data_IF_548786344361
#
_entry.id   IF_548786344361
#
_cell.length_a   1.000
_cell.length_b   1.000
_cell.length_c   1.000
_cell.angle_alpha   90.00
_cell.angle_beta   90.00
_cell.angle_gamma   90.00
#
_symmetry.space_group_name_H-M   'P 1'
#
loop_
_entity.id
_entity.type
_entity.pdbx_description
1 polymer ?
#
# COMPACT_ATOMS: atom_id res chain seq x y z
N UNK A 1 2.15 21.91 16.71
CA UNK A 1 1.66 20.88 15.76
C UNK A 1 2.64 20.78 14.67
N UNK A 2 3.68 19.34 14.53
CA UNK A 2 4.63 19.51 13.62
C UNK A 2 3.59 18.92 12.12
N UNK A 3 4.70 20.10 11.21
CA UNK A 3 4.12 19.91 10.02
C UNK A 3 4.62 18.33 9.81
N UNK A 4 3.15 17.74 8.71
CA UNK A 4 3.85 16.21 8.15
C UNK A 4 5.24 16.47 7.57
N UNK A 5 5.91 14.82 7.71
CA UNK A 5 7.08 15.62 7.17
C UNK A 5 6.98 15.30 5.33
N UNK A 6 7.64 16.43 4.53
CA UNK A 6 7.08 16.14 3.05
C UNK A 6 8.60 14.70 2.81
N UNK A 7 7.77 13.98 2.09
CA UNK A 7 8.32 12.61 1.71
C UNK A 7 8.33 13.06 -0.26
N UNK A 8 9.37 12.80 -0.57
CA UNK A 8 10.03 12.95 -1.89
C UNK A 8 8.93 11.55 -3.02
N UNK A 9 8.48 11.87 -3.76
CA UNK A 9 7.98 10.86 -4.68
C UNK A 9 8.89 9.47 -4.74
N UNK A 10 10.18 9.56 -5.14
CA UNK A 10 11.67 8.67 -4.76
C UNK A 10 11.40 8.15 -3.94
N UNK A 11 11.47 8.62 -2.51
CA UNK A 11 11.27 7.59 -1.14
C UNK A 11 10.22 7.02 -1.11
N UNK A 12 8.62 7.73 -1.69
CA UNK A 12 7.25 6.94 -2.01
C UNK A 12 7.48 5.68 -2.09
N UNK A 13 7.85 5.61 -3.71
CA UNK A 13 8.16 4.73 -4.73
C UNK A 13 9.24 3.70 -3.59
N UNK A 14 10.52 3.95 -3.41
CA UNK A 14 11.10 2.82 -2.64
C UNK A 14 10.19 2.24 -1.80
N UNK A 15 9.32 3.25 -0.90
CA UNK A 15 9.15 2.33 0.43
C UNK A 15 7.86 1.11 -0.12
N UNK A 16 7.40 1.46 -1.50
CA UNK A 16 6.06 0.79 -1.48
C UNK A 16 6.25 -0.09 -2.92
N UNK A 17 8.17 -0.37 -2.85
CA UNK A 17 8.37 -1.76 -4.29
C UNK A 17 8.49 -3.05 -3.45
N UNK A 18 8.87 -2.67 -2.36
CA UNK A 18 8.74 -4.38 -1.11
C UNK A 18 7.63 -4.86 -1.68
N UNK A 19 6.48 -3.71 -1.50
CA UNK A 19 4.98 -4.15 -1.36
C UNK A 19 4.35 -4.69 -2.56
N UNK A 20 5.16 -4.25 -3.73
CA UNK A 20 4.89 -4.57 -4.94
C UNK A 20 3.44 -3.45 -5.85
N UNK A 21 3.59 -2.02 -5.05
CA UNK A 21 2.87 -1.37 -5.59
C UNK A 21 3.58 -0.79 -6.41
N UNK A 22 3.23 -0.53 -7.46
CA UNK A 22 3.38 0.75 -8.61
C UNK A 22 2.59 2.04 -8.43
N UNK A 23 3.09 2.92 -8.00
CA UNK A 23 2.82 4.36 -7.99
C UNK A 23 1.88 5.01 -9.49
N UNK A 24 2.37 4.87 -10.39
CA UNK A 24 1.75 5.13 -12.03
C UNK A 24 0.38 4.51 -12.61
N UNK A 25 0.65 3.00 -11.66
CA UNK A 25 -0.78 1.32 -12.51
C UNK A 25 -1.54 1.61 -10.99
N UNK A 26 -0.94 1.39 -10.26
CA UNK A 26 -1.62 1.18 -8.55
C UNK A 26 -2.54 2.12 -8.25
N UNK A 27 -3.80 1.78 -8.04
CA UNK A 27 -4.65 2.67 -6.96
C UNK A 27 -4.91 1.80 -5.83
N UNK A 28 -4.21 2.23 -4.58
CA UNK A 28 -4.81 1.61 -3.40
C UNK A 28 -4.85 1.91 -2.40
N UNK A 29 -5.70 1.29 -1.57
CA UNK A 29 -6.09 2.13 -0.17
C UNK A 29 -5.06 1.37 0.93
N UNK A 30 -4.37 1.72 2.14
CA UNK A 30 -3.34 0.72 3.19
C UNK A 30 -4.52 1.18 4.11
N UNK A 31 -3.95 -0.11 5.17
CA UNK A 31 -5.02 -0.34 6.40
C UNK A 31 -3.65 -0.19 7.38
N UNK A 32 -3.23 0.59 8.24
CA UNK A 32 -2.36 -0.38 9.24
C UNK A 32 -2.72 -0.59 10.69
N UNK A 33 -2.10 -1.43 10.96
CA UNK A 33 -2.57 -1.74 12.48
C UNK A 33 -1.20 -2.55 12.89
N UNK A 34 -0.66 -2.33 14.49
CA UNK A 34 0.49 -2.63 14.87
C UNK A 34 1.35 -3.63 14.12
N UNK A 35 0.44 -4.86 13.75
CA UNK A 35 1.29 -5.99 13.09
C UNK A 35 0.94 -6.63 11.92
N UNK A 36 0.18 -5.17 11.35
CA UNK A 36 -0.62 -5.93 9.92
C UNK A 36 -0.70 -4.42 9.21
N UNK A 37 0.20 -4.58 7.51
CA UNK A 37 -0.83 -3.86 6.41
C UNK A 37 -1.65 -4.28 5.77
N UNK A 38 -2.74 -4.07 5.49
CA UNK A 38 -3.73 -4.35 4.68
C UNK A 38 -3.63 -3.67 3.55
N UNK A 39 -3.26 -3.93 2.52
CA UNK A 39 -3.61 -3.45 1.12
C UNK A 39 -4.39 -3.64 0.13
N UNK A 40 -5.13 -2.53 0.08
CA UNK A 40 -6.43 -2.98 -0.88
C UNK A 40 -5.83 -2.55 -2.31
N UNK A 41 -5.82 -2.86 -3.17
CA UNK A 41 -5.56 -2.68 -5.07
C UNK A 41 -7.05 -2.61 -5.47
N UNK A 42 -7.22 -1.49 -6.19
CA UNK A 42 -8.43 -1.14 -6.60
C UNK A 42 -8.03 -1.30 -8.55
N UNK A 43 -8.60 -2.23 -8.97
CA UNK A 43 -8.39 -2.39 -10.72
C UNK A 43 -9.56 -2.07 -10.99
N UNK A 44 -9.14 -0.78 -11.58
CA UNK A 44 -9.79 -0.65 -13.35
C UNK A 44 -10.55 -1.11 -13.89
N UNK A 45 -11.55 -1.49 -14.31
CA UNK A 45 -12.26 -2.52 -15.35
C UNK A 45 -11.90 -1.40 -16.61
N UNK A 46 -11.15 -2.42 -17.79
CA UNK A 46 -11.25 -2.28 -19.37
C UNK A 46 -12.19 -1.06 -19.66
N UNK A 47 -13.10 -0.87 -19.63
CA UNK A 47 -14.30 0.18 -20.04
C UNK A 47 -14.00 1.58 -19.46
N UNK A 48 -12.65 1.54 -18.39
CA UNK A 48 -13.07 2.98 -17.61
C UNK A 48 -14.17 3.54 -17.08
N UNK A 49 -14.99 2.45 -16.69
CA UNK A 49 -16.67 2.66 -16.41
C UNK A 49 -16.90 2.10 -14.88
N UNK A 50 -17.61 2.45 -13.99
CA UNK A 50 -17.62 1.39 -12.36
C UNK A 50 -18.47 0.58 -13.23
N UNK A 51 -18.29 -1.00 -13.11
CA UNK A 51 -19.22 -2.31 -13.27
C UNK A 51 -20.18 -1.43 -12.24
N UNK A 52 -21.20 -1.80 -12.94
CA UNK A 52 -22.78 -2.10 -11.92
C UNK A 52 -22.64 -3.01 -11.05
N UNK A 53 -21.94 -3.24 -10.12
CA UNK A 53 -21.58 -4.16 -8.54
C UNK A 53 -21.60 -2.68 -7.71
N UNK A 54 -22.33 -3.25 -6.14
CA UNK A 54 -22.18 -2.73 -5.30
C UNK A 54 -21.00 -1.94 -4.84
N UNK A 55 -19.73 -2.03 -4.77
CA UNK A 55 -18.53 -1.19 -5.08
C UNK A 55 -18.37 -0.47 -6.18
N UNK A 56 -19.33 0.05 -7.29
CA UNK A 56 -19.07 0.77 -8.51
C UNK A 56 -17.66 0.20 -9.19
N UNK A 57 -17.97 -1.19 -9.67
CA UNK A 57 -16.44 -1.45 -10.66
C UNK A 57 -15.31 -1.54 -10.48
N UNK A 58 -15.00 -1.30 -9.19
CA UNK A 58 -13.45 -1.95 -8.60
C UNK A 58 -13.43 -2.92 -8.34
N UNK A 59 -12.45 -3.79 -8.32
CA UNK A 59 -12.82 -5.35 -7.79
C UNK A 59 -11.41 -5.05 -7.13
N UNK A 60 -11.60 -4.60 -5.55
CA UNK A 60 -10.94 -4.92 -4.34
C UNK A 60 -9.88 -5.80 -4.24
N UNK A 61 -9.00 -5.79 -4.33
CA UNK A 61 -8.23 -7.26 -3.56
C UNK A 61 -7.44 -6.58 -2.69
N UNK A 62 -8.02 -7.30 -1.66
CA UNK A 62 -6.73 -7.32 -0.33
C UNK A 62 -6.02 -8.23 -0.25
N UNK A 63 -4.65 -7.61 0.11
CA UNK A 63 -3.67 -8.62 0.82
C UNK A 63 -3.16 -7.72 2.30
N UNK A 64 -3.04 -8.84 2.82
CA UNK A 64 -2.50 -8.79 4.61
C UNK A 64 -1.07 -8.99 4.56
N UNK A 65 -0.07 -8.19 4.54
CA UNK A 65 1.42 -8.32 4.90
C UNK A 65 1.41 -8.16 6.33
N UNK A 66 2.35 -9.35 6.58
CA UNK A 66 2.81 -9.29 8.44
C UNK A 66 3.94 -8.29 8.54
N UNK A 67 3.58 -7.19 9.54
CA UNK A 67 4.31 -6.67 9.94
C UNK A 67 5.48 -6.83 11.26
N UNK A 68 6.27 -7.27 10.66
CA UNK A 68 8.07 -7.99 11.67
C UNK A 68 7.93 -6.95 12.14
N UNK A 69 8.65 -6.88 13.62
CA UNK A 69 9.20 -6.74 14.49
C UNK A 69 10.93 -6.43 13.89
N UNK A 70 11.53 -5.01 14.03
CA UNK A 70 12.73 -5.12 13.64
C UNK A 70 13.70 -5.75 14.97
N UNK A 71 14.65 -7.30 14.02
CA UNK A 71 14.93 -7.86 14.54
C UNK A 71 16.19 -6.89 15.44
N UNK A 72 16.34 -7.40 16.67
CA UNK A 72 17.52 -6.40 17.84
C UNK A 72 18.63 -6.10 16.72
N UNK A 73 19.61 -5.59 16.92
CA UNK A 73 20.86 -5.00 16.22
C UNK A 73 21.54 -6.39 17.02
N UNK A 74 22.23 -7.11 16.07
CA UNK A 74 23.20 -8.04 16.78
C UNK A 74 24.18 -7.20 17.54
N UNK A 75 24.34 -7.99 18.62
CA UNK A 75 25.65 -7.60 19.11
C UNK A 75 27.11 -7.51 18.26
N UNK A 76 27.40 -5.81 18.43
CA UNK A 76 28.71 -5.60 17.75
C UNK A 76 29.31 -6.46 17.91
N UNK A 77 29.90 -7.04 16.78
CA UNK A 77 31.67 -7.88 17.09
C UNK A 77 32.73 -6.99 17.28
#
# INVERSE_FOLDING_TARGET
>A
MADPAEVTLTQLRNAFAPLGIVLDEDFVRLELRENALTIHRLVRTTSGMPACLPDGGVQCTATAVAVAAEPPPGPEA
#
